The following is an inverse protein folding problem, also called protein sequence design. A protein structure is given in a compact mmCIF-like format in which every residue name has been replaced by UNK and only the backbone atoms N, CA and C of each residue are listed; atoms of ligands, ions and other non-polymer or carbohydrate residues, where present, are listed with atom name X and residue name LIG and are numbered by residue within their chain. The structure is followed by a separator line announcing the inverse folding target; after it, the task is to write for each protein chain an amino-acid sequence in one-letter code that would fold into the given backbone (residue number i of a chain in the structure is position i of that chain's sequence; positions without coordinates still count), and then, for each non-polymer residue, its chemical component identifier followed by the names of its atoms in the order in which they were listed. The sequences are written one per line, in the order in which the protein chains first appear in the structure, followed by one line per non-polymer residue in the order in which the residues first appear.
data_IF_926465709831
#
_entry.id   IF_926465709831
#
_cell.length_a   1.000
_cell.length_b   1.000
_cell.length_c   1.000
_cell.angle_alpha   90.00
_cell.angle_beta   90.00
_cell.angle_gamma   90.00
#
_symmetry.space_group_name_H-M   'P 1'
#
loop_
_entity.id
_entity.type
_entity.pdbx_description
1 polymer ?
#
# COMPACT_ATOMS: atom_id res chain seq x y z
N UNK A 1 2.99 19.56 29.95
CA UNK A 1 3.62 19.60 28.98
C UNK A 1 3.27 17.99 28.06
N UNK A 2 3.88 16.91 29.35
CA UNK A 2 2.90 15.47 28.67
C UNK A 2 1.94 15.31 27.93
N UNK A 3 1.01 15.46 28.73
CA UNK A 3 -0.45 14.98 28.32
C UNK A 3 -0.58 16.39 27.11
N UNK A 4 -0.23 17.29 26.99
CA UNK A 4 -0.11 18.64 25.66
C UNK A 4 0.53 17.28 24.39
N UNK A 5 1.96 17.03 24.72
CA UNK A 5 2.17 15.57 23.74
C UNK A 5 1.55 14.82 23.34
N UNK A 6 1.27 14.00 24.45
CA UNK A 6 0.41 13.16 24.03
C UNK A 6 -0.89 13.77 22.77
N UNK A 7 -1.54 14.09 23.35
CA UNK A 7 -2.54 14.88 22.40
C UNK A 7 -2.48 15.30 20.87
N UNK A 8 -1.31 16.03 20.85
CA UNK A 8 -0.39 16.64 19.84
C UNK A 8 -0.25 14.98 19.21
N UNK A 9 0.04 13.88 19.76
CA UNK A 9 0.13 12.68 18.94
C UNK A 9 -0.80 11.74 18.39
N UNK A 10 -1.68 12.18 19.21
CA UNK A 10 -2.92 11.66 19.35
C UNK A 10 -3.96 12.21 17.84
N UNK A 11 -3.98 13.48 17.72
CA UNK A 11 -4.58 13.97 16.92
C UNK A 11 -3.56 14.40 15.01
N UNK A 12 -2.51 14.16 15.21
CA UNK A 12 -1.62 13.61 14.14
C UNK A 12 -1.75 12.26 13.72
N UNK A 13 -2.04 11.31 14.48
CA UNK A 13 -2.31 9.97 14.03
C UNK A 13 -3.27 9.73 13.35
N UNK A 14 -4.50 10.58 14.24
CA UNK A 14 -6.01 10.57 13.75
C UNK A 14 -5.71 10.87 11.90
N UNK A 15 -5.33 11.98 12.13
CA UNK A 15 -5.66 12.84 11.26
C UNK A 15 -4.85 11.87 9.58
N UNK A 16 -3.45 11.42 9.93
CA UNK A 16 -2.66 10.38 9.57
C UNK A 16 -3.39 9.36 8.86
N UNK A 17 -4.45 8.54 10.07
CA UNK A 17 -5.19 7.27 9.57
C UNK A 17 -6.86 7.63 8.72
N UNK A 18 -7.39 9.13 8.83
CA UNK A 18 -7.92 9.47 8.10
C UNK A 18 -7.24 10.21 6.77
N UNK A 19 -7.02 10.44 6.43
CA UNK A 19 -5.86 10.37 5.12
C UNK A 19 -5.85 9.25 4.34
N UNK A 20 -5.39 8.67 5.10
CA UNK A 20 -4.36 6.79 4.58
C UNK A 20 -5.90 6.24 4.50
N UNK A 21 -7.32 6.55 4.83
CA UNK A 21 -8.67 5.75 4.34
C UNK A 21 -8.96 6.51 3.26
N UNK A 22 -8.57 7.94 2.90
CA UNK A 22 -9.16 8.31 2.01
C UNK A 22 -8.21 8.35 0.99
N UNK A 23 -7.43 8.13 0.98
CA UNK A 23 -6.22 7.82 -0.07
C UNK A 23 -6.42 6.12 -0.93
N UNK A 24 -6.92 5.29 0.52
CA UNK A 24 -7.06 3.69 -0.37
C UNK A 24 -8.39 4.22 -0.82
N UNK A 25 -9.47 4.63 -0.50
CA UNK A 25 -10.47 4.52 -0.93
C UNK A 25 -10.58 5.39 -2.63
N UNK A 26 -9.91 6.33 -2.47
CA UNK A 26 -9.13 7.15 -3.85
C UNK A 26 -8.29 5.79 -4.51
N UNK A 27 -7.18 5.53 -4.16
CA UNK A 27 -6.52 4.29 -4.87
C UNK A 27 -7.52 3.30 -5.36
N UNK A 28 -8.61 2.70 -5.15
CA UNK A 28 -9.49 1.80 -5.07
C UNK A 28 -10.69 1.95 -6.49
N UNK A 29 -10.75 3.26 -6.38
CA UNK A 29 -11.34 4.22 -7.49
C UNK A 29 -10.31 4.51 -8.58
N UNK A 30 -8.99 4.61 -8.42
CA UNK A 30 -8.18 4.36 -9.46
C UNK A 30 -7.93 3.23 -10.64
N UNK A 31 -8.08 2.60 -9.22
CA UNK A 31 -7.70 0.77 -9.65
C UNK A 31 -8.68 0.25 -10.59
N UNK A 32 -10.39 0.57 -10.02
CA UNK A 32 -11.62 -0.02 -11.00
C UNK A 32 -11.42 1.27 -12.08
N UNK A 33 -11.01 2.50 -12.06
CA UNK A 33 -10.93 2.79 -13.45
C UNK A 33 -9.68 2.14 -14.80
N UNK A 34 -8.62 2.16 -14.27
CA UNK A 34 -7.74 1.31 -14.93
C UNK A 34 -8.36 0.40 -15.59
N UNK A 35 -8.75 -0.92 -14.18
CA UNK A 35 -9.90 -2.20 -15.46
C UNK A 35 -10.78 -2.04 -16.08
N UNK A 36 -11.69 -0.84 -15.80
CA UNK A 36 -12.50 -0.61 -16.99
C UNK A 36 -11.79 -0.11 -17.78
N UNK A 37 -10.78 0.54 -18.02
CA UNK A 37 -10.03 1.07 -19.32
C UNK A 37 -9.69 -0.16 -19.77
N UNK A 38 -8.99 -1.32 -19.28
CA UNK A 38 -7.83 -2.31 -19.71
C UNK A 38 -9.31 -3.12 -20.72
N UNK A 39 -10.41 -3.64 -19.87
CA UNK A 39 -10.88 -4.52 -20.45
C UNK A 39 -12.27 -3.58 -21.45
N UNK A 40 -12.36 -2.61 -21.33
CA UNK A 40 -13.04 -1.42 -22.50
C UNK A 40 -11.76 -1.69 -23.69
N UNK A 41 -10.18 -1.10 -23.43
CA UNK A 41 -9.51 -1.80 -24.67
C UNK A 41 -10.04 -3.34 -25.15
N UNK A 42 -9.59 -4.25 -24.94
CA UNK A 42 -9.95 -5.83 -24.76
C UNK A 42 -10.77 -6.06 -26.08
N UNK A 43 -12.37 -5.38 -25.42
CA UNK A 43 -13.71 -5.75 -25.99
C UNK A 43 -13.60 -4.37 -27.47
N UNK A 44 -13.41 -3.59 -27.46
CA UNK A 44 -13.08 -2.40 -28.41
C UNK A 44 -12.30 -3.16 -29.39
N UNK A 45 -11.31 -4.07 -29.37
CA UNK A 45 -10.13 -4.85 -30.25
C UNK A 45 -11.31 -6.22 -30.95
N UNK A 46 -11.97 -6.71 -29.73
CA UNK A 46 -12.48 -8.03 -30.17
C UNK A 46 -14.20 -7.74 -30.66
N UNK A 47 -14.32 -7.22 -30.60
CA UNK A 47 -15.73 -6.57 -31.10
C UNK A 47 -15.67 -5.56 -32.25
N UNK A 48 -14.85 -4.54 -32.56
CA UNK A 48 -15.25 -3.13 -33.49
C UNK A 48 -15.88 -2.74 -33.36
N UNK A 49 -16.96 -2.32 -32.01
CA UNK A 49 -18.06 -1.51 -32.33
C UNK A 49 -17.77 -0.36 -31.56
N UNK A 50 -17.01 0.43 -31.23
CA UNK A 50 -16.28 1.61 -31.05
C UNK A 50 -14.60 1.35 -30.89
N UNK A 51 -13.69 1.92 -30.69
CA UNK A 51 -12.47 2.61 -31.09
C UNK A 51 -12.53 3.23 -29.65
N UNK A 52 -11.28 2.76 -28.83
CA UNK A 52 -11.18 2.95 -27.49
C UNK A 52 -9.60 3.10 -27.12
N UNK A 53 -9.41 4.65 -28.14
CA UNK A 53 -7.67 4.91 -28.28
C UNK A 53 -7.24 5.29 -26.71
N UNK A 54 -8.34 6.01 -26.37
CA UNK A 54 -7.48 6.66 -25.02
C UNK A 54 -7.59 6.04 -23.72
N UNK A 55 -7.91 4.38 -23.75
CA UNK A 55 -7.67 3.24 -22.92
C UNK A 55 -6.07 3.31 -21.84
N UNK A 56 -5.58 3.32 -23.30
CA UNK A 56 -4.26 3.36 -22.59
C UNK A 56 -3.70 4.78 -21.75
N UNK A 57 -3.94 5.72 -22.20
CA UNK A 57 -3.67 6.55 -21.52
C UNK A 57 -4.37 6.42 -20.40
N UNK A 58 -5.60 6.69 -19.99
CA UNK A 58 -6.48 6.35 -18.79
C UNK A 58 -5.77 5.59 -17.69
N UNK A 59 -5.70 4.42 -18.55
CA UNK A 59 -4.96 2.70 -17.78
C UNK A 59 -3.66 3.69 -16.62
N UNK A 60 -2.71 3.91 -17.92
CA UNK A 60 -1.50 4.95 -16.88
C UNK A 60 -1.56 5.75 -15.95
N UNK A 61 -2.54 6.48 -16.54
CA UNK A 61 -2.74 7.83 -15.28
C UNK A 61 -3.07 7.14 -14.06
N UNK A 62 -4.02 6.16 -14.39
CA UNK A 62 -4.34 6.00 -13.05
C UNK A 62 -3.73 4.99 -12.06
N UNK A 63 -2.55 3.94 -12.99
CA UNK A 63 -1.54 3.16 -12.42
C UNK A 63 -0.70 3.88 -11.62
N UNK A 64 -0.14 5.31 -12.34
CA UNK A 64 0.35 6.51 -11.45
C UNK A 64 -0.31 7.15 -10.28
N UNK A 65 -1.14 7.33 -10.33
CA UNK A 65 -2.26 8.03 -8.96
C UNK A 65 -1.85 6.59 -8.06
N UNK A 66 -2.35 5.36 -8.57
CA UNK A 66 -2.72 4.27 -7.72
C UNK A 66 -0.99 3.63 -6.91
N UNK A 67 0.31 3.92 -7.75
CA UNK A 67 1.28 3.51 -7.31
C UNK A 67 1.74 4.43 -5.91
N UNK A 68 1.89 5.83 -6.64
CA UNK A 68 1.59 6.88 -5.07
C UNK A 68 0.98 6.77 -4.51
N UNK A 69 -0.57 6.63 -3.97
CA UNK A 69 -1.52 6.55 -2.88
C UNK A 69 -1.14 5.14 -1.94
N UNK A 70 -0.84 3.98 -3.03
CA UNK A 70 -0.82 2.53 -2.54
C UNK A 70 0.54 2.07 -1.75
N UNK A 71 1.48 3.32 -2.16
CA UNK A 71 3.13 3.42 -1.47
C UNK A 71 2.89 4.18 -0.23
N UNK A 72 1.70 5.14 0.03
CA UNK A 72 1.84 5.86 1.13
C UNK A 72 0.72 5.18 2.02
N UNK A 73 -0.24 4.03 1.72
CA UNK A 73 -0.92 3.50 2.51
C UNK A 73 -0.27 2.36 2.91
N UNK A 74 0.96 1.43 2.05
CA UNK A 74 1.43 0.61 2.31
C UNK A 74 2.70 0.60 3.14
N UNK A 75 3.38 2.48 3.29
CA UNK A 75 4.25 2.61 4.15
C UNK A 75 3.55 2.96 5.83
N UNK A 76 2.24 3.39 6.10
CA UNK A 76 1.52 3.12 7.13
C UNK A 76 1.16 1.41 7.51
N UNK A 77 0.80 0.69 6.97
CA UNK A 77 0.21 -0.16 7.23
C UNK A 77 1.93 -1.62 7.30
N UNK A 78 2.92 -1.27 6.70
CA UNK A 78 4.08 -1.67 6.39
C UNK A 78 5.37 -1.17 7.76
N UNK A 79 4.94 -0.50 8.30
CA UNK A 79 6.06 0.64 9.05
C UNK A 79 7.18 0.60 9.09
N UNK A 80 7.89 -0.66 9.19
CA UNK A 80 8.88 -0.58 8.97
C UNK A 80 9.35 -2.25 8.71
N UNK A 81 8.85 -3.10 7.99
CA UNK A 81 9.42 -4.56 7.81
C UNK A 81 10.67 -4.66 7.56
N UNK A 82 11.27 -4.30 6.68
CA UNK A 82 12.37 -4.62 6.20
C UNK A 82 13.45 -4.40 7.87
N UNK A 83 13.73 -2.85 8.31
CA UNK A 83 14.47 -2.39 9.54
C UNK A 83 13.57 -3.36 10.68
N UNK A 84 12.81 -3.59 11.35
CA UNK A 84 12.28 -4.16 12.29
C UNK A 84 12.54 -6.16 12.22
N UNK A 85 12.76 -6.82 11.38
CA UNK A 85 13.37 -7.47 10.91
C UNK A 85 14.68 -8.18 11.04
N UNK A 86 15.20 -6.84 10.47
CA UNK A 86 16.83 -6.73 10.51
C UNK A 86 16.87 -6.31 12.17
N UNK A 87 16.12 -5.45 12.99
CA UNK A 87 16.84 -5.10 14.20
C UNK A 87 16.26 -5.96 15.41
N UNK A 88 15.57 -7.54 14.67
CA UNK A 88 14.86 -8.22 15.70
C UNK A 88 15.98 -9.75 16.08
N UNK A 89 16.56 -9.63 15.27
CA UNK A 89 17.76 -10.36 15.16
C UNK A 89 19.37 -9.82 15.40
N UNK A 90 19.43 -8.56 15.97
CA UNK A 90 20.46 -7.21 16.79
C UNK A 90 20.11 -7.55 18.28
N UNK A 91 21.28 -7.98 19.07
CA UNK A 91 21.29 -7.83 20.77
C UNK A 91 20.66 -6.22 20.90
N UNK A 92 19.74 -6.46 21.82
CA UNK A 92 19.45 -5.32 22.04
C UNK A 92 19.59 -4.37 23.13
N UNK A 93 19.30 -2.89 22.68
CA UNK A 93 19.61 -1.68 23.52
C UNK A 93 20.05 -0.05 22.46
N UNK A 94 21.66 -0.75 21.28
CA UNK A 94 22.10 0.58 21.02
C UNK A 94 21.61 1.16 19.79
N UNK A 95 20.80 -0.38 19.25
CA UNK A 95 20.51 -0.17 17.97
C UNK A 95 18.58 0.73 17.76
N UNK A 96 17.93 0.26 18.94
CA UNK A 96 16.90 1.03 19.05
C UNK A 96 16.60 2.22 19.11
N UNK A 97 17.73 3.30 19.79
CA UNK A 97 17.64 4.44 20.37
C UNK A 97 18.38 5.52 19.15
N UNK A 98 19.24 4.95 18.11
CA UNK A 98 20.36 5.53 17.40
C UNK A 98 20.15 5.14 16.14
N UNK A 99 19.99 4.17 15.51
CA UNK A 99 19.56 3.91 14.18
C UNK A 99 18.18 4.29 13.69
N UNK A 100 17.10 3.81 14.39
CA UNK A 100 15.79 3.80 13.72
C UNK A 100 15.57 5.51 13.55
N UNK A 101 16.06 6.45 14.65
CA UNK A 101 15.52 7.52 14.45
C UNK A 101 16.27 8.55 13.11
N UNK A 102 17.74 8.20 13.14
CA UNK A 102 18.49 8.35 11.74
C UNK A 102 17.74 7.66 10.55
N UNK A 103 17.44 6.66 10.25
CA UNK A 103 16.78 5.95 8.99
C UNK A 103 15.13 6.63 9.03
N UNK A 104 14.11 6.94 10.31
CA UNK A 104 13.29 7.42 9.76
C UNK A 104 13.88 9.32 9.08
N UNK A 105 14.81 10.03 9.52
CA UNK A 105 14.92 11.42 9.30
C UNK A 105 16.03 11.06 7.88
N UNK A 106 16.45 9.70 7.23
CA UNK A 106 16.47 9.95 5.67
C UNK A 106 15.39 9.43 4.95
N UNK A 107 14.39 8.72 5.87
CA UNK A 107 13.60 8.27 5.01
C UNK A 107 12.30 9.90 4.76
N UNK A 108 12.34 10.50 6.00
CA UNK A 108 11.45 11.89 6.06
C UNK A 108 12.03 12.85 4.88
N UNK A 109 13.98 12.84 4.65
CA UNK A 109 14.33 13.49 4.06
C UNK A 109 14.18 13.08 2.28
N UNK A 110 13.83 11.76 1.94
CA UNK A 110 13.84 11.63 0.91
C UNK A 110 12.54 11.20 0.50
N UNK A 111 11.64 11.14 1.16
CA UNK A 111 10.30 11.83 0.81
C UNK A 111 9.91 12.98 0.17
N UNK A 112 10.63 14.41 1.37
CA UNK A 112 10.28 15.75 0.80
C UNK A 112 11.15 15.96 -0.41
N UNK A 113 12.21 15.19 -0.91
CA UNK A 113 12.51 15.22 -1.76
C UNK A 113 12.13 15.04 -3.03
N UNK A 114 10.85 13.44 -3.09
CA UNK A 114 10.31 13.56 -3.95
C UNK A 114 8.97 14.40 -4.22
N UNK A 115 8.55 15.44 -2.57
CA UNK A 115 7.57 16.48 -2.91
C UNK A 115 8.02 17.40 -3.84
N UNK A 116 9.29 18.00 -3.34
CA UNK A 116 10.22 18.74 -3.80
C UNK A 116 10.13 18.86 -5.88
N UNK A 117 10.69 17.67 -5.92
CA UNK A 117 11.22 17.61 -7.62
C UNK A 117 9.83 16.87 -8.02
N UNK A 118 8.84 16.37 -7.42
CA UNK A 118 7.67 16.00 -7.79
C UNK A 118 6.92 17.60 -8.25
N UNK A 119 7.03 18.68 -7.55
CA UNK A 119 6.29 20.21 -7.94
C UNK A 119 7.12 20.58 -9.58
N UNK A 120 8.44 19.91 -9.49
CA UNK A 120 8.95 21.11 -10.65
C UNK A 120 8.47 19.49 -11.82
N UNK A 121 8.12 18.47 -11.41
CA UNK A 121 7.35 17.90 -12.77
C UNK A 121 5.97 18.35 -13.08
N UNK A 122 4.98 19.04 -12.11
CA UNK A 122 3.77 19.43 -12.11
C UNK A 122 3.83 20.79 -13.03
N UNK A 123 5.01 21.52 -12.85
CA UNK A 123 4.98 22.70 -13.21
C UNK A 123 5.53 22.31 -15.26
N UNK A 124 6.43 21.36 -14.91
CA UNK A 124 6.37 21.31 -16.79
C UNK A 124 5.23 20.76 -17.44
N UNK A 125 4.62 19.69 -16.60
CA UNK A 125 3.50 19.39 -17.13
C UNK A 125 1.84 20.02 -17.44
N UNK A 126 2.40 21.47 -17.23
CA UNK A 126 1.30 22.37 -16.95
C UNK A 126 1.34 22.81 -18.36
N UNK A 127 2.47 22.83 -19.25
CA UNK A 127 2.62 22.81 -20.77
C UNK A 127 2.81 21.96 -21.74
N UNK A 128 2.54 20.83 -21.33
CA UNK A 128 2.50 19.46 -21.82
C UNK A 128 1.50 18.99 -22.01
N UNK A 129 0.92 18.68 -23.15
CA UNK A 129 -0.61 17.92 -22.95
C UNK A 129 -0.34 16.66 -23.54
N UNK A 130 -1.35 16.03 -23.25
CA UNK A 130 -1.18 14.13 -23.54
C UNK A 130 -1.64 13.48 -25.12
N UNK A 131 -0.73 12.93 -25.94
CA UNK A 131 -1.11 12.70 -26.89
C UNK A 131 -2.69 12.65 -27.36
N UNK A 132 -3.31 11.95 -26.55
CA UNK A 132 -4.92 10.96 -26.73
C UNK A 132 -6.09 12.09 -25.92
N UNK A 133 -5.43 12.17 -25.04
CA UNK A 133 -6.92 12.82 -23.90
C UNK A 133 -6.66 14.16 -24.27
N UNK A 134 -5.74 14.79 -25.02
CA UNK A 134 -5.35 16.32 -24.92
C UNK A 134 -5.21 16.69 -23.41
N UNK A 135 -4.94 15.98 -22.47
CA UNK A 135 -5.22 16.49 -20.92
C UNK A 135 -3.69 16.85 -20.37
N UNK A 136 -3.94 18.27 -20.00
CA UNK A 136 -2.48 18.58 -19.11
C UNK A 136 -2.20 17.35 -18.25
N UNK A 137 -0.40 17.47 -18.50
CA UNK A 137 0.12 16.40 -17.45
C UNK A 137 0.49 16.64 -16.16
N UNK A 138 0.19 17.75 -15.89
CA UNK A 138 -0.15 18.43 -14.64
C UNK A 138 -0.72 17.27 -13.69
N UNK A 139 -1.78 16.90 -14.27
CA UNK A 139 -2.76 16.26 -13.22
C UNK A 139 -2.16 14.88 -13.19
N UNK A 140 -1.55 14.07 -14.01
CA UNK A 140 -0.75 12.81 -13.64
C UNK A 140 0.43 13.12 -12.56
N UNK A 141 1.29 14.13 -13.24
CA UNK A 141 2.55 14.31 -12.37
C UNK A 141 2.40 14.68 -10.35
N UNK A 142 0.92 15.34 -10.50
CA UNK A 142 0.55 16.02 -9.41
C UNK A 142 0.00 14.45 -7.85
N UNK A 143 0.19 13.60 -8.72
CA UNK A 143 0.17 11.77 -7.60
C UNK A 143 1.66 12.10 -7.04
N UNK A 144 2.22 12.55 -7.72
CA UNK A 144 4.08 11.95 -7.19
C UNK A 144 4.34 13.11 -6.11
N UNK A 145 3.86 14.62 -5.75
CA UNK A 145 4.41 15.42 -4.67
C UNK A 145 2.74 15.14 -3.55
N UNK A 146 1.64 14.71 -4.36
CA UNK A 146 0.75 14.22 -3.46
C UNK A 146 1.24 13.15 -2.57
N UNK A 147 1.83 11.51 -3.29
CA UNK A 147 2.06 10.59 -2.69
C UNK A 147 3.47 11.19 -1.48
N UNK A 148 4.48 11.55 -2.34
CA UNK A 148 5.17 12.03 -1.25
C UNK A 148 4.92 12.97 -0.20
N UNK A 149 4.28 13.65 -0.11
CA UNK A 149 3.80 14.59 1.27
C UNK A 149 2.52 13.45 2.30
N UNK A 150 2.32 12.43 1.90
CA UNK A 150 1.85 11.40 2.35
C UNK A 150 2.43 10.70 3.31
N UNK A 151 3.64 10.04 2.28
CA UNK A 151 4.61 9.25 2.89
C UNK A 151 5.46 9.93 3.61
N UNK A 152 5.86 11.65 3.83
CA UNK A 152 6.71 12.14 4.49
C UNK A 152 5.31 12.50 5.70
N UNK A 153 4.15 12.29 6.07
CA UNK A 153 3.44 12.80 7.02
C UNK A 153 3.20 11.26 7.88
N UNK A 154 3.23 10.20 7.27
CA UNK A 154 3.46 8.71 8.12
C UNK A 154 4.58 8.72 8.78
N UNK A 155 6.18 9.15 8.27
CA UNK A 155 7.37 9.27 8.64
C UNK A 155 7.53 9.99 10.32
N UNK A 156 6.65 11.30 9.69
CA UNK A 156 6.01 12.25 11.24
C UNK A 156 5.54 11.50 12.00
N UNK A 157 4.23 11.46 11.61
CA UNK A 157 3.34 10.61 12.63
C UNK A 157 4.01 9.66 13.55
N UNK A 158 4.74 8.33 12.60
CA UNK A 158 5.82 7.66 13.37
C UNK A 158 6.58 7.93 14.01
N UNK A 159 7.26 9.09 13.73
CA UNK A 159 8.60 9.53 14.55
C UNK A 159 7.88 9.85 16.20
N UNK A 160 6.55 10.73 15.86
CA UNK A 160 5.65 11.59 17.32
C UNK A 160 5.51 10.29 18.19
N UNK A 161 4.72 8.82 17.51
CA UNK A 161 4.30 7.32 18.19
C UNK A 161 5.14 7.30 18.92
N UNK A 162 6.85 7.09 18.53
CA UNK A 162 7.60 6.68 18.68
C UNK A 162 8.34 6.87 20.36
N UNK A 163 7.85 8.33 20.36
CA UNK A 163 8.47 9.09 21.23
C UNK A 163 7.38 9.14 22.32
N UNK A 164 5.78 9.43 21.89
CA UNK A 164 4.45 9.45 22.35
C UNK A 164 3.56 8.58 22.25
N UNK A 165 3.81 6.84 22.34
CA UNK A 165 2.66 6.06 22.12
C UNK A 165 1.22 6.37 22.38
N UNK A 166 0.79 6.75 21.17
CA UNK A 166 -0.98 6.41 21.10
C UNK A 166 -1.61 5.02 21.24
N UNK A 167 -3.41 5.24 21.07
CA UNK A 167 -3.77 3.61 20.82
C UNK A 167 -4.24 4.00 19.53
N UNK A 168 -4.23 5.22 18.63
CA UNK A 168 -4.28 5.23 17.13
C UNK A 168 -3.03 5.18 16.77
N UNK A 169 -1.87 4.77 17.30
CA UNK A 169 -0.83 4.64 16.30
C UNK A 169 -1.14 3.28 15.45
N UNK A 170 0.30 3.29 14.19
CA UNK A 170 -0.38 2.49 12.88
C UNK A 170 -0.05 1.06 13.16
N UNK A 171 -1.50 0.30 13.03
CA UNK A 171 -1.25 -1.12 13.09
C UNK A 171 -0.72 -1.42 12.23
N UNK A 172 0.93 -1.78 11.91
CA UNK A 172 1.57 -2.45 11.28
C UNK A 172 1.70 -4.27 11.31
N UNK A 173 0.52 -4.91 11.43
CA UNK A 173 -0.34 -5.67 12.21
C UNK A 173 -0.05 -6.90 10.88
N UNK A 174 -0.29 -6.56 9.67
CA UNK A 174 -0.39 -7.21 8.54
C UNK A 174 0.39 -8.19 8.54
N UNK A 175 1.89 -8.26 9.32
CA UNK A 175 3.20 -9.03 9.12
C UNK A 175 2.61 -10.31 10.16
N UNK A 176 1.59 -9.57 11.08
CA UNK A 176 1.09 -11.13 12.34
C UNK A 176 -0.32 -11.34 11.61
N UNK A 177 -0.51 -11.05 10.59
CA UNK A 177 -2.04 -11.78 9.56
C UNK A 177 -1.34 -12.64 8.79
N UNK A 178 -0.47 -12.34 7.71
CA UNK A 178 0.45 -12.85 6.82
C UNK A 178 1.53 -14.45 7.75
N UNK A 179 1.47 -14.09 8.96
CA UNK A 179 2.35 -15.12 9.99
C UNK A 179 1.42 -15.88 10.16
N UNK A 180 0.53 -15.43 10.75
CA UNK A 180 -0.54 -16.09 10.95
C UNK A 180 -1.26 -17.16 10.22
N UNK A 181 -1.15 -16.58 8.51
CA UNK A 181 -1.87 -17.71 7.64
C UNK A 181 -0.76 -18.29 7.27
N UNK A 182 0.70 -17.55 7.12
CA UNK A 182 1.87 -18.75 6.68
C UNK A 182 1.77 -19.73 7.72
N UNK A 183 1.35 -19.60 9.05
CA UNK A 183 1.17 -20.74 10.25
C UNK A 183 0.18 -21.64 10.13
N UNK A 184 -0.95 -20.98 9.18
CA UNK A 184 -2.09 -22.09 9.02
C UNK A 184 -1.26 -22.59 7.48
N UNK A 185 -1.36 -22.16 7.05
CA UNK A 185 -0.93 -22.75 5.84
C UNK A 185 0.25 -24.30 5.78
N UNK A 186 0.94 -23.80 6.63
CA UNK A 186 2.26 -24.47 7.26
C UNK A 186 1.58 -26.07 8.15
N UNK A 187 0.53 -25.57 8.96
CA UNK A 187 0.09 -26.71 9.97
C UNK A 187 -0.86 -27.29 8.63
N UNK A 188 -1.20 -26.83 8.05
CA UNK A 188 -2.22 -27.88 6.87
C UNK A 188 -1.53 -28.36 5.76
N UNK A 189 -0.04 -27.85 6.03
CA UNK A 189 0.80 -29.00 5.29
C UNK A 189 1.19 -30.59 5.80
N UNK A 190 1.45 -30.11 6.80
CA UNK A 190 1.45 -31.44 7.94
C UNK A 190 0.16 -32.10 8.48
N UNK A 191 -0.84 -31.90 8.14
CA UNK A 191 -2.04 -32.45 8.01
C UNK A 191 -1.98 -33.50 7.39
N UNK A 192 -2.21 -34.97 7.97
CA UNK A 192 -2.49 -35.99 6.93
C UNK A 192 -3.38 -35.67 5.98
N UNK A 193 -2.84 -35.74 4.60
CA UNK A 193 -3.53 -35.45 3.80
C UNK A 193 -4.54 -36.91 3.67
N UNK A 194 -5.85 -37.13 4.06
CA UNK A 194 -6.78 -38.24 3.36
C UNK A 194 -6.67 -38.29 2.02
N UNK A 195 -6.10 -39.35 2.00
CA UNK A 195 -5.76 -39.74 0.49
C UNK A 195 -7.48 -40.45 0.21
N UNK A 196 -8.48 -39.85 -0.44
CA UNK A 196 -9.39 -40.78 -0.75
C UNK A 196 -8.99 -42.06 -1.41
N UNK A 197 -8.95 -43.01 -0.85
CA UNK A 197 -8.65 -44.44 -1.46
C UNK A 197 -9.89 -45.39 -1.62
N UNK A 198 -9.86 -45.08 -3.55
CA UNK A 198 -11.15 -45.82 -3.94
C UNK A 198 -11.04 -47.59 -3.47
N UNK A 199 -10.10 -47.75 -3.29
CA UNK A 199 -10.14 -49.46 -2.87
C UNK A 199 -10.74 -49.78 -1.79
N UNK A 200 -10.37 -49.02 -0.61
CA UNK A 200 -10.83 -49.26 0.69
C UNK A 200 -11.84 -48.52 1.35
N UNK A 201 -13.01 -47.92 0.13
CA UNK A 201 -14.54 -48.05 0.11
C UNK A 201 -14.93 -49.44 0.63
N UNK A 202 -15.33 -49.53 1.71
CA UNK A 202 -16.41 -51.15 1.20
C UNK A 202 -17.23 -50.73 0.00
N UNK A 203 -17.30 -51.82 -1.05
CA UNK A 203 -18.37 -51.88 -1.52
C UNK A 203 -19.54 -52.02 -1.03
N UNK A 204 -20.33 -51.24 -2.09
CA UNK A 204 -22.08 -51.06 -1.73
C UNK A 204 -22.54 -52.29 -1.86
N UNK A 205 -21.99 -53.59 -1.23
CA UNK A 205 -22.37 -54.92 -1.75
C UNK A 205 -22.59 -55.78 -0.75
N UNK A 206 -22.78 -55.83 0.99
CA UNK A 206 -22.62 -56.85 1.55
C UNK A 206 -23.70 -56.45 3.24
N UNK A 207 -25.06 -56.17 2.79
CA UNK A 207 -25.69 -55.94 3.40
C UNK A 207 -27.10 -56.70 2.53
N UNK A 208 -27.12 -57.94 2.37
CA UNK A 208 -28.13 -58.97 2.01
C UNK A 208 -28.88 -59.69 3.41
N UNK A 209 -30.02 -60.55 2.88
CA UNK A 209 -31.19 -59.95 1.97
C UNK A 209 -32.29 -59.07 2.52
#
# INVERSE_FOLDING_TARGET
MHDFMYALSLGVNKLTNTLMRAALALGICFCVVMVIAAVGQVISRMTNWFEFIESEEIARFSMCWLAMLGSAVGLRQGRHLGVRLLVEKLPSGFYNHYFVPVIQLVMLSFFLMIVVEGIGFCERGAYQVSPAMDLPMFYVYLSIPIGGALMALNVVSDMLQDRFPTQEGSDANIAATVIENVKEIDAAKDAPVEIFDPLNNPKPDEETP
#
